data_IF_185286016753
#
_entry.id   IF_185286016753
#
_cell.length_a   1.000
_cell.length_b   1.000
_cell.length_c   1.000
_cell.angle_alpha   90.00
_cell.angle_beta   90.00
_cell.angle_gamma   90.00
#
_symmetry.space_group_name_H-M   'P 1'
#
loop_
_entity.id
_entity.type
_entity.pdbx_description
1 polymer ?
#
# COMPACT_ATOMS: atom_id res chain seq x y z
N UNK A 1 -0.03 47.26 -10.39
CA UNK A 1 0.26 45.73 -10.35
C UNK A 1 -1.65 44.75 -10.91
N UNK A 2 -0.90 44.28 -12.03
CA UNK A 2 -2.00 43.60 -12.62
C UNK A 2 -2.37 42.53 -11.15
N UNK A 3 -3.85 41.87 -11.79
CA UNK A 3 -4.05 40.70 -11.08
C UNK A 3 -3.53 39.64 -10.58
N UNK A 4 -2.33 38.86 -11.63
CA UNK A 4 -1.51 38.44 -11.58
C UNK A 4 -0.23 38.56 -10.21
N UNK A 5 -0.11 40.00 -10.58
CA UNK A 5 0.98 40.56 -9.78
C UNK A 5 0.41 40.46 -7.90
N UNK A 6 -0.80 40.32 -7.70
CA UNK A 6 -1.59 40.79 -6.72
C UNK A 6 -1.46 39.81 -6.13
N UNK A 7 -2.21 38.41 -7.15
CA UNK A 7 -2.52 37.13 -6.76
C UNK A 7 -1.16 36.73 -6.34
N UNK A 8 0.53 36.86 -7.01
CA UNK A 8 1.36 36.19 -6.57
C UNK A 8 1.51 36.93 -5.25
N UNK A 9 1.50 38.24 -5.11
CA UNK A 9 1.93 39.05 -3.59
C UNK A 9 1.04 38.12 -2.46
N UNK A 10 -0.04 37.97 -2.47
CA UNK A 10 -0.86 37.61 -1.28
C UNK A 10 -0.69 35.66 -1.15
N UNK A 11 0.05 35.09 -2.38
CA UNK A 11 0.24 33.76 -1.96
C UNK A 11 1.64 34.13 -1.27
N UNK A 12 2.65 35.33 -1.97
CA UNK A 12 3.54 35.34 -1.32
C UNK A 12 3.73 35.69 0.56
N UNK A 13 2.98 36.59 0.80
CA UNK A 13 2.51 37.38 2.05
C UNK A 13 1.82 35.79 2.94
N UNK A 14 1.08 35.49 2.22
CA UNK A 14 0.74 33.90 3.17
C UNK A 14 1.42 32.84 3.05
N UNK A 15 2.38 32.66 2.76
CA UNK A 15 3.70 31.69 2.66
C UNK A 15 4.81 32.35 3.80
N UNK A 16 4.75 33.29 3.42
CA UNK A 16 5.75 34.57 4.99
C UNK A 16 4.91 34.36 5.75
N UNK A 17 4.03 34.63 5.98
CA UNK A 17 2.63 34.16 6.88
C UNK A 17 3.27 32.68 7.85
N UNK A 18 3.02 31.68 6.48
CA UNK A 18 3.40 30.93 7.05
C UNK A 18 4.67 29.74 7.54
N UNK A 19 5.73 30.81 6.86
CA UNK A 19 7.25 30.78 7.06
C UNK A 19 7.46 31.25 8.72
N UNK A 20 6.91 32.56 8.90
CA UNK A 20 6.71 32.58 10.26
C UNK A 20 6.27 32.41 11.76
N UNK A 21 4.75 31.37 10.88
CA UNK A 21 3.90 31.08 11.86
C UNK A 21 3.05 32.06 12.59
N UNK A 22 2.82 33.27 12.16
CA UNK A 22 1.83 34.32 12.57
C UNK A 22 0.84 34.11 12.56
N UNK A 23 -0.11 33.61 12.92
CA UNK A 23 -1.82 32.50 12.94
C UNK A 23 -2.43 34.16 13.27
N UNK A 24 -1.79 35.06 13.59
CA UNK A 24 -3.33 36.35 12.91
C UNK A 24 -2.97 36.46 11.90
N UNK A 25 -2.11 37.05 11.34
CA UNK A 25 -1.44 37.02 9.34
C UNK A 25 -1.82 35.89 8.90
N UNK A 26 -1.78 34.56 9.18
CA UNK A 26 -2.20 33.41 8.20
C UNK A 26 -3.73 33.74 8.38
N UNK A 27 -4.05 33.48 9.20
CA UNK A 27 -5.84 33.90 9.06
C UNK A 27 -6.37 35.19 8.19
N UNK A 28 -5.65 36.36 8.91
CA UNK A 28 -5.60 37.51 7.39
C UNK A 28 -5.71 37.49 5.91
N UNK A 29 -4.30 36.72 6.14
CA UNK A 29 -3.64 36.72 4.58
C UNK A 29 -4.37 35.40 3.88
N UNK A 30 -4.82 34.80 4.86
CA UNK A 30 -5.79 33.41 4.45
C UNK A 30 -6.68 33.51 4.03
N UNK A 31 -7.39 34.43 4.33
CA UNK A 31 -9.09 35.12 4.34
C UNK A 31 -8.84 35.97 3.20
N UNK A 32 -7.81 36.54 3.11
CA UNK A 32 -7.25 38.28 1.92
C UNK A 32 -7.15 37.27 0.22
N UNK A 33 -6.49 36.05 0.49
CA UNK A 33 -5.67 35.08 -0.71
C UNK A 33 -6.89 34.26 -0.85
N UNK A 34 -8.27 34.01 -0.13
CA UNK A 34 -9.01 33.10 -0.18
C UNK A 34 -10.64 34.01 -0.99
N UNK A 35 -10.27 35.40 -0.60
CA UNK A 35 -11.73 36.10 -1.03
C UNK A 35 -11.18 36.94 -2.06
N UNK A 36 -9.97 37.08 -2.07
CA UNK A 36 -9.33 37.44 -3.41
C UNK A 36 -9.33 36.08 -4.84
N UNK A 37 -9.16 35.11 -4.55
CA UNK A 37 -9.67 33.97 -5.55
C UNK A 37 -10.91 33.94 -5.32
N UNK A 38 -11.90 34.07 -4.89
CA UNK A 38 -13.39 33.99 -4.62
C UNK A 38 -13.82 34.78 -5.74
N UNK A 39 -13.22 35.86 -5.35
CA UNK A 39 -13.77 37.00 -5.92
C UNK A 39 -13.09 37.31 -7.67
N UNK A 40 -11.65 36.69 -7.76
CA UNK A 40 -11.81 36.07 -9.28
C UNK A 40 -12.06 35.17 -9.70
N UNK A 41 -12.19 34.25 -9.20
CA UNK A 41 -13.18 33.08 -9.83
C UNK A 41 -14.91 33.64 -10.22
N UNK A 42 -15.00 34.74 -9.15
CA UNK A 42 -16.57 35.11 -9.79
C UNK A 42 -16.61 36.01 -10.80
N UNK A 43 -15.18 36.72 -11.05
CA UNK A 43 -14.65 37.53 -12.03
C UNK A 43 -14.99 36.88 -13.65
N UNK A 44 -14.29 36.00 -13.38
CA UNK A 44 -13.85 34.96 -14.52
C UNK A 44 -14.98 34.16 -15.00
N UNK A 45 -15.73 33.89 -14.62
CA UNK A 45 -17.29 32.60 -15.43
C UNK A 45 -18.27 33.01 -16.06
N UNK A 46 -18.57 34.61 -15.85
CA UNK A 46 -19.40 35.08 -16.79
C UNK A 46 -19.38 36.72 -16.69
N UNK A 47 -18.34 37.16 -16.26
CA UNK A 47 -18.22 39.18 -15.86
C UNK A 47 -19.13 39.91 -15.14
N UNK A 48 -19.79 39.12 -14.23
CA UNK A 48 -21.07 39.85 -13.44
C UNK A 48 -20.72 40.04 -12.35
N UNK A 49 -20.82 40.69 -11.18
CA UNK A 49 -20.87 40.42 -9.78
C UNK A 49 -22.37 40.48 -9.49
N UNK A 50 -22.44 39.20 -8.72
CA UNK A 50 -23.49 39.36 -8.12
C UNK A 50 -24.27 40.34 -7.16
N UNK A 51 -24.74 41.04 -6.95
CA UNK A 51 -25.83 42.06 -6.37
C UNK A 51 -27.25 41.35 -5.66
N UNK A 52 -27.41 41.88 -5.04
CA UNK A 52 -28.96 40.94 -4.33
C UNK A 52 -29.65 42.43 -3.77
N UNK A 53 -31.24 42.15 -3.84
CA UNK A 53 -31.51 43.42 -3.92
C UNK A 53 -33.14 42.88 -2.95
N UNK A 54 -33.61 44.05 -2.42
CA UNK A 54 -35.28 43.82 -2.24
C UNK A 54 -36.23 44.01 -3.27
N UNK A 55 -35.89 43.69 -4.42
CA UNK A 55 -36.48 43.19 -6.15
C UNK A 55 -35.88 42.28 -6.63
N UNK A 56 -35.50 41.86 -6.03
CA UNK A 56 -34.73 40.23 -6.75
C UNK A 56 -36.32 39.15 -6.40
N UNK A 57 -36.36 38.98 -7.80
CA UNK A 57 -37.48 38.16 -7.83
C UNK A 57 -37.31 36.86 -7.30
N UNK A 58 -38.15 35.61 -6.97
CA UNK A 58 -37.66 34.46 -6.21
C UNK A 58 -37.67 34.23 -7.36
N UNK A 59 -37.89 33.62 -8.96
CA UNK A 59 -37.19 33.05 -10.00
C UNK A 59 -35.36 33.62 -10.19
N UNK A 60 -35.46 34.60 -9.99
CA UNK A 60 -33.88 35.38 -10.13
C UNK A 60 -33.38 34.76 -8.71
N UNK A 61 -34.08 34.63 -7.41
CA UNK A 61 -33.12 34.14 -6.60
C UNK A 61 -32.79 32.27 -6.78
N UNK A 62 -33.82 31.55 -7.18
CA UNK A 62 -33.96 30.03 -7.20
C UNK A 62 -32.56 29.94 -8.38
N UNK A 63 -32.63 30.62 -9.50
CA UNK A 63 -31.54 30.77 -10.24
C UNK A 63 -30.04 30.66 -10.02
N UNK A 64 -29.66 31.46 -9.13
CA UNK A 64 -28.50 32.13 -8.46
C UNK A 64 -28.00 31.22 -7.22
N UNK A 65 -29.35 30.43 -6.68
CA UNK A 65 -28.48 28.98 -5.58
C UNK A 65 -28.38 28.24 -6.67
N UNK A 66 -29.09 27.53 -7.67
CA UNK A 66 -28.72 27.12 -8.62
C UNK A 66 -26.76 27.15 -9.13
N UNK A 67 -27.21 28.03 -9.59
CA UNK A 67 -25.76 28.83 -10.23
C UNK A 67 -24.52 28.12 -9.27
N UNK A 68 -24.87 28.58 -7.90
CA UNK A 68 -24.19 29.02 -6.86
C UNK A 68 -23.63 27.53 -6.27
N UNK A 69 -24.87 26.61 -6.39
CA UNK A 69 -24.78 24.90 -6.02
C UNK A 69 -24.14 24.28 -7.20
N UNK A 70 -23.96 24.62 -8.12
CA UNK A 70 -23.11 23.78 -9.05
C UNK A 70 -21.69 24.25 -9.18
N UNK A 71 -21.33 25.58 -8.93
CA UNK A 71 -20.04 25.99 -8.45
C UNK A 71 -19.21 25.28 -7.67
N UNK A 72 -20.03 25.21 -6.29
CA UNK A 72 -19.94 24.72 -5.09
C UNK A 72 -19.07 22.92 -5.54
N UNK A 73 -20.36 22.10 -6.64
CA UNK A 73 -19.98 20.96 -6.73
C UNK A 73 -18.56 21.09 -7.80
N UNK A 74 -18.44 21.94 -8.96
CA UNK A 74 -17.11 21.74 -9.83
C UNK A 74 -16.27 22.39 -8.59
N UNK A 75 -16.21 23.27 -7.84
CA UNK A 75 -15.12 23.30 -7.09
C UNK A 75 -14.70 21.56 -6.28
N UNK A 76 -15.54 21.59 -5.34
CA UNK A 76 -15.51 19.84 -5.19
C UNK A 76 -14.75 18.56 -5.93
N UNK A 77 -14.97 19.14 -6.98
CA UNK A 77 -14.52 18.03 -7.75
C UNK A 77 -12.87 18.04 -8.35
N UNK A 78 -12.71 19.87 -8.48
CA UNK A 78 -11.42 19.73 -8.35
C UNK A 78 -10.90 19.92 -7.30
N UNK A 79 -11.09 20.13 -6.57
CA UNK A 79 -10.37 19.56 -5.39
C UNK A 79 -9.92 18.15 -4.91
N UNK A 80 -11.14 17.32 -4.96
CA UNK A 80 -11.27 16.24 -5.51
C UNK A 80 -10.17 15.16 -6.00
N UNK A 81 -9.25 16.31 -7.12
CA UNK A 81 -8.62 15.55 -8.11
C UNK A 81 -7.53 16.10 -7.78
N UNK A 82 -6.86 17.32 -7.37
CA UNK A 82 -5.94 18.03 -6.73
C UNK A 82 -5.36 16.88 -5.47
N UNK A 83 -6.12 16.68 -4.70
CA UNK A 83 -6.06 15.79 -3.79
C UNK A 83 -5.56 14.81 -4.22
N UNK A 84 -6.32 14.07 -5.09
CA UNK A 84 -5.67 12.34 -5.47
C UNK A 84 -4.57 12.58 -6.21
N UNK A 85 -4.20 13.56 -6.64
CA UNK A 85 -2.53 14.01 -7.24
C UNK A 85 -1.46 14.04 -6.19
N UNK A 86 -2.16 14.61 -5.61
CA UNK A 86 -0.82 15.02 -4.22
C UNK A 86 -0.66 13.85 -3.64
N UNK A 87 -1.71 13.55 -3.04
CA UNK A 87 -1.83 11.90 -2.26
C UNK A 87 -0.99 10.84 -2.96
N UNK A 88 -0.99 10.84 -4.36
CA UNK A 88 -1.05 9.96 -5.71
C UNK A 88 0.69 9.84 -5.51
N UNK A 89 1.58 11.01 -4.54
CA UNK A 89 3.24 11.41 -4.79
C UNK A 89 3.40 10.54 -3.28
N UNK A 90 4.60 9.90 -3.04
CA UNK A 90 5.07 9.51 -2.28
C UNK A 90 5.47 10.28 -1.20
N UNK A 91 6.07 11.44 -2.23
CA UNK A 91 6.93 12.77 -0.87
C UNK A 91 6.03 13.54 -0.59
N UNK A 92 4.71 13.22 -1.09
CA UNK A 92 3.37 14.26 0.07
C UNK A 92 3.30 13.66 1.23
N UNK A 93 4.15 12.49 1.87
CA UNK A 93 3.84 11.06 3.17
C UNK A 93 5.23 11.96 3.59
N UNK A 94 4.64 12.24 5.51
CA UNK A 94 6.13 12.04 6.33
C UNK A 94 5.64 10.96 7.13
N UNK A 95 6.49 10.08 6.88
CA UNK A 95 6.32 8.45 7.68
C UNK A 95 7.20 8.45 9.13
N UNK A 96 7.78 9.07 9.89
CA UNK A 96 8.81 9.72 10.80
C UNK A 96 8.84 11.15 11.48
N UNK A 97 8.04 12.01 10.57
CA UNK A 97 8.05 13.25 11.58
C UNK A 97 7.04 13.51 12.87
N UNK A 98 7.69 13.55 14.21
CA UNK A 98 7.15 14.13 15.18
C UNK A 98 6.88 15.63 14.43
N UNK A 99 5.96 16.18 14.50
CA UNK A 99 5.50 17.69 14.00
C UNK A 99 4.91 18.13 15.62
N UNK A 100 6.15 19.11 16.00
CA UNK A 100 5.76 20.06 16.82
C UNK A 100 5.34 21.37 16.28
N UNK A 101 5.25 22.06 16.84
CA UNK A 101 4.50 23.42 16.80
C UNK A 101 6.26 24.27 16.96
N UNK A 102 6.12 24.92 15.57
CA UNK A 102 7.56 25.68 15.87
C UNK A 102 7.42 26.78 16.70
N UNK A 103 5.92 27.37 16.84
CA UNK A 103 5.88 28.25 17.74
C UNK A 103 6.08 28.32 19.27
N UNK A 104 7.09 29.16 19.38
CA UNK A 104 7.28 29.02 21.54
C UNK A 104 5.93 28.96 22.21
N UNK A 105 5.09 30.16 21.83
CA UNK A 105 3.69 30.46 22.85
C UNK A 105 3.12 29.27 22.65
N UNK A 106 2.65 28.82 21.39
CA UNK A 106 2.04 27.34 21.61
C UNK A 106 2.29 25.93 22.52
N UNK A 107 3.60 25.89 22.20
CA UNK A 107 4.79 24.87 23.20
C UNK A 107 4.10 24.93 24.75
N UNK A 108 4.58 26.50 25.25
CA UNK A 108 4.48 27.14 26.54
C UNK A 108 3.14 26.81 27.09
N UNK A 109 1.62 27.36 26.03
CA UNK A 109 0.62 26.79 26.02
C UNK A 109 0.10 25.43 26.33
N UNK A 110 0.99 24.81 26.03
CA UNK A 110 0.62 23.38 26.35
C UNK A 110 -0.13 22.63 24.74
N UNK A 111 -0.48 23.18 23.71
CA UNK A 111 -0.95 22.85 22.57
C UNK A 111 0.04 21.82 21.79
N UNK A 112 -0.38 20.89 21.83
CA UNK A 112 0.29 19.58 20.62
C UNK A 112 -0.27 19.33 19.50
N UNK A 113 0.54 19.34 18.37
CA UNK A 113 0.18 18.63 17.20
C UNK A 113 -0.28 17.34 17.50
N UNK A 114 -1.93 16.91 17.61
CA UNK A 114 -2.46 15.65 17.66
C UNK A 114 -2.07 15.07 16.15
N UNK A 115 -0.38 14.69 15.44
CA UNK A 115 -0.08 13.92 14.14
C UNK A 115 -0.12 11.77 14.93
N UNK A 116 -0.65 11.07 14.32
CA UNK A 116 -0.56 10.48 14.53
C UNK A 116 0.87 9.86 12.97
N UNK A 117 1.65 9.59 13.41
CA UNK A 117 2.76 9.12 11.96
C UNK A 117 2.18 7.56 11.38
N UNK A 118 2.49 7.96 10.43
CA UNK A 118 2.33 6.33 9.10
C UNK A 118 3.18 5.19 10.23
N UNK A 119 2.30 4.48 10.86
CA UNK A 119 3.25 3.12 11.63
C UNK A 119 3.32 2.06 10.10
N UNK A 120 4.48 1.64 10.09
CA UNK A 120 4.89 0.48 9.40
C UNK A 120 5.28 -0.81 9.76
N UNK A 121 4.53 -1.87 9.65
CA UNK A 121 4.66 -3.52 10.34
C UNK A 121 5.34 -4.37 8.94
N UNK A 122 5.63 -4.97 8.92
CA UNK A 122 6.64 -6.06 8.56
C UNK A 122 5.48 -7.45 9.04
N UNK A 123 4.83 -8.13 7.95
CA UNK A 123 4.31 -9.59 9.06
C UNK A 123 4.56 -10.43 7.61
N UNK A 124 4.70 -11.54 8.09
CA UNK A 124 4.40 -13.09 7.32
C UNK A 124 2.61 -13.32 6.92
N UNK A 125 2.10 -13.39 5.71
CA UNK A 125 0.73 -13.59 6.22
C UNK A 125 -0.23 -14.72 6.02
N UNK A 126 1.05 -15.45 4.97
CA UNK A 126 1.02 -17.04 5.62
C UNK A 126 2.14 -17.46 4.84
N UNK A 127 3.21 -18.79 5.23
CA UNK A 127 3.89 -19.54 4.49
C UNK A 127 3.24 -20.98 4.42
N UNK A 128 3.97 -21.52 2.87
CA UNK A 128 3.19 -23.07 2.75
C UNK A 128 4.38 -24.41 3.20
N UNK A 129 4.50 -24.58 4.70
CA UNK A 129 5.10 -25.69 4.91
C UNK A 129 5.23 -27.47 4.53
N UNK A 130 5.72 -27.36 3.78
CA UNK A 130 5.77 -29.07 3.01
C UNK A 130 7.02 -29.69 4.52
N UNK A 131 6.35 -30.98 4.22
CA UNK A 131 7.11 -32.25 5.23
C UNK A 131 6.56 -33.50 4.71
N UNK A 132 7.38 -34.84 5.36
CA UNK A 132 7.28 -36.11 5.01
C UNK A 132 6.85 -36.71 6.07
N UNK A 133 5.77 -37.43 5.60
CA UNK A 133 5.22 -38.33 6.60
C UNK A 133 6.13 -39.70 6.49
N UNK A 134 6.58 -40.33 7.36
CA UNK A 134 7.13 -41.65 7.88
C UNK A 134 5.47 -42.66 7.86
N UNK A 135 5.49 -44.01 6.86
CA UNK A 135 4.96 -44.53 6.72
C UNK A 135 4.69 -45.30 7.75
N UNK A 136 5.86 -45.98 8.28
CA UNK A 136 5.73 -46.77 9.53
C UNK A 136 4.81 -46.18 10.66
N UNK A 137 5.30 -44.75 11.11
CA UNK A 137 4.33 -44.30 11.96
C UNK A 137 3.00 -43.74 11.62
N UNK A 138 2.22 -43.51 10.30
CA UNK A 138 1.54 -42.77 9.50
C UNK A 138 0.66 -44.03 8.73
N UNK A 139 0.05 -44.82 9.39
CA UNK A 139 -0.68 -45.80 8.52
C UNK A 139 -2.24 -44.94 7.47
N UNK A 140 -2.41 -43.95 7.46
CA UNK A 140 -3.34 -43.36 6.66
C UNK A 140 -2.49 -42.59 5.31
N UNK A 141 -1.17 -42.41 5.60
CA UNK A 141 -0.34 -41.88 4.72
C UNK A 141 -0.84 -41.99 2.94
N UNK A 142 -0.77 -43.27 2.66
CA UNK A 142 -1.11 -43.84 1.64
C UNK A 142 -2.95 -43.86 0.89
N UNK A 143 -3.65 -42.89 2.25
CA UNK A 143 -5.01 -43.64 1.99
C UNK A 143 -5.59 -42.36 1.10
N UNK A 144 -6.59 -42.05 0.52
CA UNK A 144 -6.77 -41.06 -0.36
C UNK A 144 -7.67 -39.86 0.63
N UNK A 145 -7.56 -40.12 1.63
CA UNK A 145 -8.44 -39.25 2.65
C UNK A 145 -7.11 -38.41 3.58
N UNK A 146 -5.83 -38.76 3.68
CA UNK A 146 -5.15 -38.47 4.44
C UNK A 146 -4.77 -37.05 4.98
N UNK A 147 -5.27 -36.26 3.75
CA UNK A 147 -5.19 -34.66 3.67
C UNK A 147 -6.18 -34.58 5.14
N UNK A 148 -7.38 -35.46 4.91
CA UNK A 148 -8.22 -34.52 6.31
C UNK A 148 -8.21 -35.14 7.88
N UNK A 149 -7.41 -36.27 7.57
CA UNK A 149 -6.67 -36.69 9.05
C UNK A 149 -5.73 -35.79 9.65
N UNK A 150 -5.24 -35.07 8.39
CA UNK A 150 -3.67 -33.75 9.11
C UNK A 150 -4.65 -32.74 9.17
N UNK A 151 -5.52 -32.60 8.63
CA UNK A 151 -6.22 -31.19 8.94
C UNK A 151 -7.32 -31.28 10.30
N UNK A 152 -7.61 -32.51 10.75
CA UNK A 152 -8.25 -32.43 11.98
C UNK A 152 -7.36 -32.30 12.91
N UNK A 153 -6.56 -33.57 12.81
CA UNK A 153 -5.58 -33.26 13.86
C UNK A 153 -5.04 -31.77 14.11
N UNK A 154 -4.58 -31.41 13.28
CA UNK A 154 -3.87 -29.88 13.36
C UNK A 154 -4.90 -28.76 13.87
N UNK A 155 -6.23 -29.26 13.84
CA UNK A 155 -7.35 -28.01 14.22
C UNK A 155 -7.54 -28.66 15.38
N UNK A 156 -7.49 -29.80 15.82
CA UNK A 156 -7.77 -30.34 17.30
C UNK A 156 -6.72 -29.54 18.12
N UNK A 157 -5.48 -29.72 17.86
CA UNK A 157 -4.32 -29.82 18.62
C UNK A 157 -4.73 -28.08 18.76
N UNK A 158 -4.46 -27.17 17.81
CA UNK A 158 -3.97 -25.81 17.52
C UNK A 158 -5.25 -24.84 17.45
N UNK A 159 -6.34 -25.72 17.74
CA UNK A 159 -7.93 -24.65 17.30
C UNK A 159 -7.83 -24.02 16.33
N UNK A 160 -7.43 -23.94 15.29
CA UNK A 160 -7.75 -23.41 13.95
C UNK A 160 -7.22 -23.96 12.95
N UNK A 161 -8.07 -24.05 11.87
CA UNK A 161 -8.59 -24.94 10.86
C UNK A 161 -7.51 -24.41 9.61
N UNK A 162 -6.55 -25.31 9.58
CA UNK A 162 -5.29 -24.88 8.16
C UNK A 162 -5.68 -25.51 7.20
N UNK A 163 -5.64 -24.64 6.32
CA UNK A 163 -5.36 -25.00 4.41
C UNK A 163 -4.32 -26.25 4.57
N UNK A 164 -4.77 -26.87 3.99
CA UNK A 164 -3.64 -28.64 3.94
C UNK A 164 -4.05 -28.49 1.95
N UNK A 165 -3.02 -28.39 1.00
CA UNK A 165 -2.56 -28.92 0.12
C UNK A 165 -2.39 -30.16 -0.21
N UNK A 166 -2.92 -30.76 -1.10
CA UNK A 166 -2.58 -32.28 -2.09
C UNK A 166 -1.50 -31.57 -3.06
N UNK A 167 -0.22 -31.74 -3.24
CA UNK A 167 0.48 -31.67 -4.36
C UNK A 167 -0.17 -32.49 -5.69
N UNK A 168 -1.68 -31.44 -6.32
CA UNK A 168 -1.78 -31.79 -7.58
C UNK A 168 -0.92 -31.35 -8.99
N UNK A 169 -0.12 -30.34 -8.21
CA UNK A 169 1.16 -30.16 -9.35
C UNK A 169 2.02 -31.49 -10.04
N UNK A 170 2.03 -32.02 -10.88
CA UNK A 170 2.79 -32.70 -11.52
C UNK A 170 2.57 -34.47 -11.20
N UNK A 171 1.93 -35.16 -12.20
CA UNK A 171 2.46 -36.79 -12.39
C UNK A 171 3.64 -37.01 -11.87
N UNK A 172 3.83 -37.02 -10.68
CA UNK A 172 5.13 -38.36 -10.56
C UNK A 172 5.05 -37.76 -9.14
N UNK A 173 4.51 -39.04 -8.48
CA UNK A 173 4.28 -39.40 -7.07
C UNK A 173 5.58 -39.26 -6.02
N UNK A 174 5.92 -38.82 -5.00
CA UNK A 174 6.67 -39.57 -3.96
C UNK A 174 5.32 -39.20 -2.78
N UNK A 175 4.45 -40.32 -3.15
CA UNK A 175 3.20 -39.92 -1.91
C UNK A 175 2.83 -39.98 -0.57
N UNK A 176 4.36 -39.25 0.04
CA UNK A 176 4.65 -39.38 1.49
C UNK A 176 4.89 -37.39 2.40
N UNK A 177 5.08 -36.61 0.76
CA UNK A 177 5.14 -35.08 1.00
C UNK A 177 3.19 -34.76 0.77
N UNK A 178 3.40 -33.64 2.27
CA UNK A 178 1.94 -32.94 2.53
C UNK A 178 2.45 -31.33 2.23
N UNK A 179 1.91 -30.41 2.04
CA UNK A 179 1.75 -29.17 2.41
C UNK A 179 0.45 -28.69 2.64
N UNK A 180 1.02 -27.61 4.05
CA UNK A 180 0.60 -27.12 4.62
C UNK A 180 0.62 -25.45 4.94
N UNK A 181 -0.66 -25.02 4.65
CA UNK A 181 -0.87 -23.39 4.33
C UNK A 181 -0.62 -22.75 5.94
N UNK A 182 0.19 -22.10 6.86
CA UNK A 182 0.28 -21.77 7.99
C UNK A 182 0.15 -20.09 7.97
N UNK A 183 -1.25 -19.80 7.72
CA UNK A 183 -1.49 -17.97 8.46
C UNK A 183 -0.73 -17.46 9.97
N UNK A 184 -0.56 -16.58 9.90
CA UNK A 184 -0.81 -15.46 11.50
C UNK A 184 0.53 -16.19 12.40
N UNK A 185 1.47 -16.68 11.77
CA UNK A 185 2.53 -17.10 12.59
C UNK A 185 3.53 -16.45 12.82
N UNK A 186 3.46 -15.56 13.98
CA UNK A 186 4.04 -14.55 14.99
C UNK A 186 5.57 -15.00 15.55
N UNK A 187 6.02 -16.18 15.21
CA UNK A 187 7.21 -16.51 16.02
C UNK A 187 7.74 -17.36 15.64
N UNK A 188 9.20 -17.87 15.62
CA UNK A 188 9.64 -19.07 15.10
C UNK A 188 9.01 -20.38 16.42
N UNK A 189 8.83 -19.80 17.66
CA UNK A 189 7.87 -20.49 18.61
C UNK A 189 6.55 -21.46 18.22
N UNK A 190 5.88 -20.47 17.37
CA UNK A 190 4.40 -20.98 17.25
C UNK A 190 5.29 -22.02 15.77
N UNK A 191 5.74 -21.77 14.79
CA UNK A 191 6.38 -23.01 13.38
C UNK A 191 6.72 -23.94 14.33
N UNK A 192 8.01 -23.80 15.42
CA UNK A 192 8.63 -25.22 15.36
C UNK A 192 7.67 -25.94 16.49
N UNK A 193 6.25 -25.64 17.30
CA UNK A 193 5.07 -26.05 17.53
C UNK A 193 4.34 -26.88 16.73
N UNK A 194 3.79 -26.48 15.86
CA UNK A 194 3.40 -26.93 14.12
C UNK A 194 4.25 -27.93 13.93
N UNK A 195 5.80 -27.95 13.64
CA UNK A 195 6.50 -28.91 13.18
C UNK A 195 6.64 -30.25 14.31
N UNK A 196 6.60 -29.97 16.07
CA UNK A 196 6.96 -31.28 16.56
C UNK A 196 5.54 -31.66 16.59
N UNK A 197 4.56 -30.85 16.56
CA UNK A 197 3.41 -31.63 16.00
C UNK A 197 3.44 -32.55 14.94
N UNK A 198 3.82 -32.11 14.16
CA UNK A 198 4.06 -33.28 13.37
C UNK A 198 4.59 -34.32 12.89
N UNK A 199 5.98 -34.07 13.78
CA UNK A 199 6.68 -34.87 14.10
C UNK A 199 6.45 -35.99 14.71
N UNK A 200 5.75 -35.53 16.01
CA UNK A 200 5.42 -36.82 17.20
C UNK A 200 4.43 -37.55 15.89
N UNK A 201 3.42 -36.82 15.72
CA UNK A 201 2.05 -37.63 15.51
C UNK A 201 2.74 -38.47 14.20
N UNK A 202 3.22 -37.61 13.38
CA UNK A 202 3.34 -38.65 11.57
C UNK A 202 5.03 -39.04 11.62
N UNK A 203 6.12 -38.86 11.86
CA UNK A 203 7.42 -39.05 11.78
C UNK A 203 7.69 -38.48 11.06
N UNK A 204 7.13 -36.95 10.47
CA UNK A 204 7.53 -35.88 9.93
C UNK A 204 9.53 -35.19 10.50
N UNK A 205 10.19 -35.18 9.95
CA UNK A 205 11.22 -34.95 10.86
C UNK A 205 11.39 -33.46 10.16
N UNK A 206 11.60 -32.85 11.23
CA UNK A 206 11.62 -31.45 11.76
C UNK A 206 12.76 -31.17 10.47
N UNK A 207 13.93 -31.20 10.04
CA UNK A 207 14.91 -31.00 9.55
C UNK A 207 14.98 -31.23 8.39
N UNK A 208 14.02 -31.98 7.73
CA UNK A 208 13.26 -31.94 6.21
C UNK A 208 12.48 -31.58 5.94
N UNK A 209 11.80 -30.35 6.67
CA UNK A 209 10.63 -29.38 6.68
C UNK A 209 10.99 -28.75 5.99
N UNK A 210 10.73 -27.85 4.88
CA UNK A 210 10.69 -26.93 3.73
C UNK A 210 9.67 -25.79 3.60
N UNK A 211 10.13 -24.23 3.58
CA UNK A 211 8.94 -23.44 3.30
C UNK A 211 9.05 -23.79 1.49
N UNK A 212 8.14 -23.71 1.50
CA UNK A 212 7.88 -23.62 0.15
C UNK A 212 7.28 -22.59 -1.15
N UNK A 213 6.73 -21.96 -0.09
CA UNK A 213 5.51 -20.40 -0.27
C UNK A 213 6.05 -19.46 0.58
N UNK A 214 6.01 -18.36 0.44
CA UNK A 214 5.99 -17.77 1.71
C UNK A 214 4.93 -15.99 0.89
N UNK A 215 3.81 -15.24 1.75
CA UNK A 215 3.61 -13.95 1.79
C UNK A 215 4.07 -13.34 2.80
N UNK A 216 4.74 -12.22 2.30
CA UNK A 216 5.21 -10.48 3.40
C UNK A 216 4.38 -9.92 3.44
N UNK A 217 3.82 -9.09 3.86
CA UNK A 217 3.68 -7.86 3.84
C UNK A 217 4.38 -6.91 4.69
N UNK A 218 3.91 -5.59 3.89
CA UNK A 218 3.70 -4.51 4.74
C UNK A 218 2.12 -3.61 4.83
N UNK A 219 2.49 -3.78 6.32
CA UNK A 219 1.27 -2.83 6.81
C UNK A 219 1.50 -1.40 7.42
N UNK A 220 0.30 -0.44 6.51
CA UNK A 220 0.93 1.28 7.07
C UNK A 220 -0.65 1.16 7.62
N UNK A 221 -0.24 2.04 8.74
CA UNK A 221 -0.96 2.39 10.04
C UNK A 221 -1.30 3.71 10.12
N UNK A 222 -2.53 4.56 10.10
CA UNK A 222 -2.41 5.72 10.35
C UNK A 222 -2.31 6.66 9.32
N UNK A 223 -2.43 5.82 7.89
CA UNK A 223 -2.50 6.78 6.66
C UNK A 223 -3.54 7.33 6.51
N UNK A 224 -3.60 8.91 6.31
CA UNK A 224 -4.61 10.00 6.06
C UNK A 224 -5.44 9.47 5.08
N UNK A 225 -4.98 8.94 3.84
CA UNK A 225 -5.83 8.56 2.54
C UNK A 225 -5.19 7.10 2.05
N UNK A 226 -6.20 7.03 1.56
CA UNK A 226 -5.96 5.52 0.67
C UNK A 226 -5.00 5.48 -0.77
N UNK A 227 -5.06 6.87 -0.75
CA UNK A 227 -4.27 7.55 -2.34
C UNK A 227 -2.63 7.16 -2.18
N UNK A 228 -2.04 6.56 -0.81
CA UNK A 228 -1.06 6.20 -0.62
C UNK A 228 -1.05 4.73 -0.84
N UNK A 229 -1.79 3.99 -1.71
CA UNK A 229 -1.42 2.83 -2.27
C UNK A 229 -1.22 2.90 -3.86
N UNK A 230 -1.72 4.69 -4.33
CA UNK A 230 -1.32 4.74 -5.34
C UNK A 230 0.21 5.53 -5.70
N UNK A 231 0.45 6.39 -4.88
CA UNK A 231 1.82 6.42 -4.26
C UNK A 231 2.78 5.32 -4.04
N UNK A 232 2.85 4.42 -2.99
CA UNK A 232 3.37 3.01 -2.86
C UNK A 232 3.38 2.41 -4.67
N UNK A 233 2.13 1.80 -5.39
CA UNK A 233 2.47 1.74 -6.40
C UNK A 233 3.26 2.14 -7.31
N UNK A 234 3.39 3.78 -7.57
CA UNK A 234 4.44 4.72 -8.32
C UNK A 234 5.66 4.06 -8.02
N UNK A 235 5.59 4.01 -6.28
CA UNK A 235 7.54 4.23 -5.89
C UNK A 235 8.09 2.44 -6.05
N UNK A 236 6.85 1.68 -5.63
CA UNK A 236 7.47 0.19 -5.91
C UNK A 236 8.21 0.00 -6.71
N UNK A 237 9.40 -0.61 -6.68
CA UNK A 237 11.08 -1.21 -7.24
C UNK A 237 10.31 -2.55 -7.78
N UNK A 238 9.38 -2.61 -8.75
CA UNK A 238 8.86 -3.86 -9.58
C UNK A 238 9.86 -4.32 -10.43
N UNK A 239 10.32 -5.95 -10.23
CA UNK A 239 11.54 -6.26 -11.13
C UNK A 239 11.04 -5.93 -12.71
N UNK A 240 11.98 -5.68 -13.43
CA UNK A 240 11.97 -5.77 -15.00
C UNK A 240 10.88 -6.66 -15.65
N UNK A 241 10.88 -8.02 -15.25
CA UNK A 241 9.73 -9.31 -15.73
C UNK A 241 8.27 -8.94 -15.25
N UNK A 242 8.00 -7.76 -13.99
CA UNK A 242 6.86 -7.51 -13.68
C UNK A 242 5.62 -7.32 -15.08
N UNK A 243 4.57 -8.17 -15.03
CA UNK A 243 3.51 -7.92 -15.86
C UNK A 243 2.16 -7.54 -15.40
N UNK A 244 1.87 -8.11 -16.20
CA UNK A 244 -0.16 -7.47 -16.00
C UNK A 244 -0.37 -7.01 -14.74
N UNK A 245 -0.71 -5.93 -15.04
CA UNK A 245 -0.95 -4.44 -14.06
C UNK A 245 -2.44 -4.43 -14.05
N UNK A 246 -2.90 -4.80 -13.11
CA UNK A 246 -4.50 -5.02 -13.11
C UNK A 246 -5.27 -4.22 -11.58
N UNK A 247 -6.48 -3.73 -11.87
CA UNK A 247 -6.98 -3.01 -10.67
C UNK A 247 -8.71 -4.93 -10.92
N UNK A 248 -8.92 -5.28 -9.37
CA UNK A 248 -10.16 -5.89 -9.18
C UNK A 248 -10.52 -5.45 -7.89
N UNK A 249 -12.06 -5.93 -8.16
CA UNK A 249 -12.83 -6.16 -6.81
C UNK A 249 -12.84 -7.66 -6.62
N UNK A 250 -13.03 -8.05 -5.45
CA UNK A 250 -13.05 -9.60 -5.22
C UNK A 250 -14.50 -9.66 -4.55
N UNK A 251 -15.44 -10.00 -5.55
CA UNK A 251 -16.76 -10.10 -5.64
C UNK A 251 -17.17 -12.05 -5.58
N UNK A 252 -17.57 -12.16 -4.47
CA UNK A 252 -17.84 -13.38 -4.32
C UNK A 252 -18.46 -14.51 -5.64
N UNK A 253 -19.73 -13.61 -6.26
CA UNK A 253 -20.27 -14.58 -7.39
C UNK A 253 -19.84 -13.92 -8.41
N UNK A 254 -18.62 -12.85 -8.81
CA UNK A 254 -18.28 -12.94 -9.77
C UNK A 254 -16.83 -13.05 -10.42
N UNK A 255 -16.53 -14.62 -11.09
CA UNK A 255 -15.94 -15.68 -11.21
C UNK A 255 -14.64 -14.70 -12.35
N UNK A 256 -15.33 -13.49 -12.98
CA UNK A 256 -14.33 -12.91 -14.14
C UNK A 256 -13.54 -11.83 -13.83
N UNK A 257 -12.32 -12.03 -12.82
CA UNK A 257 -10.81 -11.77 -13.16
C UNK A 257 -10.56 -11.10 -14.16
N UNK A 258 -11.88 -10.71 -15.29
CA UNK A 258 -11.25 -9.73 -15.98
C UNK A 258 -10.39 -9.15 -15.95
N UNK A 259 -9.13 -8.77 -16.67
CA UNK A 259 -8.44 -8.02 -16.74
C UNK A 259 -8.74 -6.48 -16.85
N UNK A 260 -8.27 -5.85 -16.07
CA UNK A 260 -8.83 -4.33 -15.93
C UNK A 260 -7.50 -3.93 -15.36
N UNK A 261 -7.16 -2.71 -16.45
CA UNK A 261 -5.66 -2.46 -16.26
C UNK A 261 -6.02 -1.62 -15.68
N UNK A 262 -4.51 -0.87 -14.58
CA UNK A 262 -4.74 -0.04 -13.65
C UNK A 262 -4.83 1.60 -14.27
N UNK A 263 -5.87 2.56 -13.54
CA UNK A 263 -5.92 3.08 -14.56
C UNK A 263 -4.92 4.31 -14.39
N UNK A 264 -4.44 5.06 -15.48
CA UNK A 264 -3.63 6.16 -15.49
C UNK A 264 -4.05 7.35 -14.58
N UNK A 265 -5.54 7.65 -14.40
CA UNK A 265 -5.95 8.89 -13.42
C UNK A 265 -5.87 8.52 -12.03
N UNK A 266 -4.50 9.50 -10.82
CA UNK A 266 -4.91 8.96 -10.14
C UNK A 266 -6.36 9.26 -9.14
N UNK A 267 -7.13 10.21 -9.61
CA UNK A 267 -8.63 10.16 -9.05
C UNK A 267 -9.08 8.64 -9.22
N UNK A 268 -9.50 8.64 -10.66
CA UNK A 268 -9.60 6.95 -10.70
C UNK A 268 -9.44 5.91 -10.00
N UNK A 269 -8.23 5.96 -9.73
CA UNK A 269 -7.51 4.90 -8.80
C UNK A 269 -8.18 5.49 -7.44
N UNK A 270 -7.76 6.24 -6.56
CA UNK A 270 -8.83 6.73 -5.40
C UNK A 270 -9.99 6.11 -5.76
N UNK A 271 -10.67 6.06 -6.48
CA UNK A 271 -12.02 6.03 -6.05
C UNK A 271 -11.90 4.53 -6.56
N UNK A 272 -11.27 3.86 -6.91
CA UNK A 272 -11.28 2.36 -6.96
C UNK A 272 -10.63 2.43 -5.55
N UNK A 273 -9.65 2.36 -4.96
CA UNK A 273 -9.47 2.14 -3.44
C UNK A 273 -10.67 2.45 -2.33
N UNK A 274 -11.33 3.59 -2.81
CA UNK A 274 -12.51 4.21 -1.89
C UNK A 274 -13.58 2.83 -1.65
N UNK A 275 -13.40 2.37 -2.88
CA UNK A 275 -14.71 0.67 -2.85
C UNK A 275 -14.21 -0.43 -2.77
N UNK A 276 -13.05 -0.57 -2.29
CA UNK A 276 -12.39 -1.51 -2.14
C UNK A 276 -11.59 -2.63 -2.83
N UNK A 277 -11.21 -1.92 -4.16
CA UNK A 277 -10.61 -2.53 -5.30
C UNK A 277 -9.11 -2.56 -4.59
N UNK A 278 -8.36 -4.10 -5.54
CA UNK A 278 -7.24 -4.65 -4.78
C UNK A 278 -6.41 -3.91 -6.49
N UNK A 279 -5.30 -3.47 -6.22
CA UNK A 279 -4.55 -3.76 -7.17
C UNK A 279 -3.74 -4.89 -7.14
N UNK A 280 -3.21 -5.66 -8.34
CA UNK A 280 -2.61 -6.90 -8.13
C UNK A 280 -1.24 -6.72 -9.76
N UNK A 281 -0.10 -7.32 -8.99
CA UNK A 281 0.88 -7.33 -10.04
C UNK A 281 1.30 -8.76 -10.38
N UNK A 282 1.80 -8.90 -11.54
CA UNK A 282 1.99 -10.75 -11.92
C UNK A 282 0.42 -11.41 -11.85
N UNK A 283 0.11 -12.44 -12.80
CA UNK A 283 -1.42 -13.74 -12.51
C UNK A 283 -1.12 -13.80 -10.97
N UNK A 284 -2.05 -14.07 -10.40
CA UNK A 284 -2.20 -14.83 -9.11
C UNK A 284 -1.70 -16.45 -9.74
N UNK A 285 -0.83 -16.93 -8.52
CA UNK A 285 -0.08 -18.21 -8.87
C UNK A 285 0.84 -17.90 -9.93
N UNK A 286 1.87 -16.91 -10.30
CA UNK A 286 2.72 -16.53 -10.51
C UNK A 286 3.92 -17.01 -9.40
N UNK A 287 5.48 -17.19 -9.79
CA UNK A 287 6.91 -17.26 -8.72
C UNK A 287 6.53 -15.83 -8.21
N UNK A 288 6.41 -14.99 -8.67
CA UNK A 288 6.06 -13.60 -7.60
C UNK A 288 4.91 -13.21 -8.28
N UNK A 289 3.91 -12.56 -6.91
CA UNK A 289 3.42 -12.06 -7.22
C UNK A 289 3.33 -10.77 -6.21
N UNK A 290 2.30 -9.29 -6.85
CA UNK A 290 2.42 -8.56 -5.84
C UNK A 290 1.05 -8.23 -5.83
N UNK A 291 0.14 -7.37 -4.16
CA UNK A 291 -1.05 -6.83 -4.45
C UNK A 291 -0.88 -5.39 -3.69
N UNK A 292 -1.57 -4.95 -3.80
CA UNK A 292 -2.05 -3.64 -3.00
C UNK A 292 -3.66 -3.45 -2.63
N UNK A 293 -3.83 -3.21 -1.30
CA UNK A 293 -5.13 -3.26 -1.11
C UNK A 293 -5.75 -2.40 0.54
N UNK A 294 -6.67 -1.94 0.44
CA UNK A 294 -7.20 -2.19 2.18
C UNK A 294 -7.45 -3.10 3.01
N UNK A 295 -6.73 -3.52 4.27
CA UNK A 295 -6.60 -4.83 4.72
C UNK A 295 -8.03 -3.88 6.02
N UNK A 296 -9.45 -4.68 5.69
CA UNK A 296 -10.37 -4.44 6.86
C UNK A 296 -11.03 -5.82 7.36
N UNK A 297 -10.26 -6.75 6.59
CA UNK A 297 -10.80 -8.03 6.98
C UNK A 297 -9.54 -9.13 7.15
N UNK A 298 -9.94 -9.87 8.57
CA UNK A 298 -8.99 -10.79 8.45
C UNK A 298 -8.74 -12.11 7.78
N UNK A 299 -7.90 -13.40 8.18
CA UNK A 299 -7.49 -14.18 7.56
C UNK A 299 -9.22 -15.51 7.72
N UNK A 300 -10.17 -14.73 8.07
CA UNK A 300 -11.41 -15.91 7.90
C UNK A 300 -12.68 -14.44 7.01
N UNK A 301 -12.32 -13.92 6.49
CA UNK A 301 -12.65 -12.69 5.74
C UNK A 301 -13.60 -12.31 6.74
N UNK A 302 -13.48 -12.02 7.96
CA UNK A 302 -14.18 -11.51 9.44
C UNK A 302 -13.67 -9.59 9.56
N UNK A 303 -14.59 -9.01 9.39
CA UNK A 303 -14.36 -7.42 9.44
C UNK A 303 -13.46 -7.48 10.73
N UNK A 304 -12.07 -6.36 10.40
CA UNK A 304 -11.32 -6.41 11.82
C UNK A 304 -11.94 -4.88 11.76
N UNK A 305 -11.43 -4.70 13.76
CA UNK A 305 -11.92 -3.49 14.81
C UNK A 305 -11.03 -2.41 13.50
N UNK A 306 -11.83 -0.64 13.45
CA UNK A 306 -11.18 0.29 12.66
C UNK A 306 -10.06 0.49 12.81
N UNK A 307 -9.29 0.33 14.07
CA UNK A 307 -8.06 0.68 14.63
C UNK A 307 -6.86 -0.20 14.15
N UNK A 308 -7.42 -1.30 13.35
CA UNK A 308 -6.54 -2.16 12.55
C UNK A 308 -6.92 -2.17 11.35
N UNK A 309 -7.31 -1.64 11.07
CA UNK A 309 -7.76 -1.17 9.32
C UNK A 309 -6.06 -0.38 9.25
N UNK A 310 -5.72 -0.51 7.66
CA UNK A 310 -4.83 -0.33 7.03
C UNK A 310 -4.65 -0.53 5.77
N UNK A 311 -3.14 -0.08 5.25
CA UNK A 311 -3.16 -0.18 4.09
C UNK A 311 -2.39 -1.10 3.70
N UNK A 312 -2.26 -2.14 2.34
CA UNK A 312 -0.76 -3.18 2.85
C UNK A 312 -0.92 -3.23 1.25
N UNK A 313 0.66 -3.75 1.33
CA UNK A 313 1.85 -4.10 0.00
C UNK A 313 1.81 -5.19 0.34
N UNK A 314 1.61 -6.65 -0.32
CA UNK A 314 2.17 -7.91 -0.25
C UNK A 314 3.16 -8.33 -1.17
N UNK A 315 3.79 -9.03 -0.83
CA UNK A 315 4.59 -9.78 -1.92
C UNK A 315 4.53 -11.12 -1.86
N UNK A 316 4.00 -12.33 -3.00
CA UNK A 316 3.59 -13.75 -2.86
C UNK A 316 5.32 -14.44 -3.63
N UNK A 317 5.70 -15.29 -3.18
CA UNK A 317 7.24 -15.66 -3.25
C UNK A 317 7.08 -17.38 -3.60
N UNK A 318 7.35 -17.72 -4.52
CA UNK A 318 7.41 -19.49 -5.01
C UNK A 318 8.73 -20.20 -4.75
N UNK A 319 8.74 -21.62 -4.76
CA UNK A 319 10.01 -22.07 -4.87
C UNK A 319 10.65 -22.04 -5.99
N UNK A 320 9.72 -21.29 -7.23
CA UNK A 320 11.31 -20.61 -8.31
C UNK A 320 11.84 -19.38 -7.82
N UNK A 321 11.15 -18.92 -6.98
CA UNK A 321 11.71 -17.38 -6.57
C UNK A 321 13.12 -17.84 -5.57
N UNK A 322 12.48 -18.80 -4.70
CA UNK A 322 12.98 -19.77 -3.45
C UNK A 322 14.42 -20.59 -4.01
N UNK A 323 14.52 -21.04 -5.15
CA UNK A 323 15.45 -21.71 -5.60
C UNK A 323 16.50 -22.21 -5.20
N UNK A 324 17.24 -21.29 -5.17
CA UNK A 324 18.34 -21.07 -4.58
C UNK A 324 18.97 -20.52 -3.05
N UNK A 325 18.06 -20.49 -2.24
CA UNK A 325 18.08 -20.25 -0.87
C UNK A 325 17.57 -21.81 0.02
N UNK A 326 18.14 -22.10 0.94
CA UNK A 326 18.23 -23.37 1.98
C UNK A 326 16.43 -22.68 2.51
N UNK A 327 15.67 -23.39 2.62
CA UNK A 327 14.27 -23.37 2.62
C UNK A 327 14.44 -23.92 3.83
N UNK A 328 15.16 -24.29 5.13
CA UNK A 328 14.56 -24.72 5.86
C UNK A 328 14.27 -24.16 6.85
N UNK A 329 13.73 -24.62 7.55
CA UNK A 329 13.09 -23.81 8.84
C UNK A 329 13.95 -22.96 9.57
N UNK A 330 15.19 -23.48 9.74
CA UNK A 330 16.52 -22.94 10.48
C UNK A 330 16.41 -21.28 9.71
N UNK A 331 16.64 -21.34 8.65
CA UNK A 331 17.10 -20.01 7.33
C UNK A 331 15.82 -19.26 7.53
N UNK A 332 14.38 -19.16 7.76
CA UNK A 332 13.12 -18.86 7.98
C UNK A 332 13.41 -17.02 8.01
N UNK A 333 14.37 -16.75 8.89
CA UNK A 333 14.86 -15.40 9.48
C UNK A 333 15.33 -14.73 7.92
N UNK A 334 16.48 -15.69 6.82
CA UNK A 334 16.90 -15.16 5.90
C UNK A 334 15.72 -14.82 4.29
N UNK A 335 14.88 -15.68 4.26
CA UNK A 335 14.10 -15.93 3.44
C UNK A 335 13.00 -14.90 3.49
N UNK A 336 12.58 -14.81 4.85
CA UNK A 336 12.08 -13.18 5.01
C UNK A 336 12.90 -12.00 4.84
N UNK A 337 14.00 -11.88 5.37
CA UNK A 337 14.98 -10.74 4.53
C UNK A 337 15.27 -10.78 2.45
N UNK A 338 15.38 -11.56 2.18
CA UNK A 338 15.42 -11.78 0.84
C UNK A 338 13.92 -11.50 0.17
N UNK A 339 12.79 -11.93 0.78
CA UNK A 339 11.71 -12.04 0.21
C UNK A 339 11.21 -10.32 0.03
N UNK A 340 11.42 -9.71 1.28
CA UNK A 340 11.37 -8.16 1.51
C UNK A 340 12.37 -6.93 0.55
N UNK A 341 13.01 -7.96 -0.17
CA UNK A 341 14.05 -6.86 -0.80
C UNK A 341 12.67 -6.81 -2.03
N UNK A 342 11.73 -7.04 -2.53
CA UNK A 342 11.16 -7.50 -3.47
C UNK A 342 9.89 -6.20 -2.90
N UNK A 343 10.40 -5.51 -1.71
CA UNK A 343 9.43 -4.54 -1.60
C UNK A 343 10.16 -3.15 -1.09
N UNK A 344 10.55 -3.04 -2.13
CA UNK A 344 11.89 -1.62 -2.00
C UNK A 344 10.99 -0.38 -2.76
N UNK A 345 11.64 0.29 -2.02
CA UNK A 345 10.50 2.06 -2.72
C UNK A 345 11.79 3.01 -3.25
N UNK A 346 11.06 3.66 -4.24
CA UNK A 346 11.50 4.77 -4.93
C UNK A 346 11.14 6.05 -5.30
N UNK A 347 11.85 6.96 -5.50
CA UNK A 347 11.31 8.33 -5.00
C UNK A 347 11.76 9.19 -6.67
N UNK A 348 10.67 9.97 -6.80
CA UNK A 348 11.07 11.38 -7.79
C UNK A 348 12.32 12.02 -7.18
N UNK A 349 13.07 11.86 -8.12
CA UNK A 349 14.16 12.86 -7.81
C UNK A 349 13.69 14.45 -7.67
N UNK A 350 14.31 15.12 -6.97
CA UNK A 350 14.32 16.67 -7.06
C UNK A 350 14.78 17.17 -8.23
N UNK A 351 15.68 16.80 -8.86
CA UNK A 351 16.83 17.10 -9.49
C UNK A 351 15.95 16.57 -10.95
N UNK A 352 14.62 16.05 -11.45
CA UNK A 352 14.27 15.04 -12.44
C UNK A 352 13.71 16.69 -12.80
N UNK A 353 13.89 17.08 -14.51
CA UNK A 353 12.73 17.69 -15.59
C UNK A 353 12.03 17.76 -15.07
N UNK A 354 10.95 19.35 -14.43
CA UNK A 354 9.86 19.93 -14.61
C UNK A 354 8.48 19.22 -15.05
N UNK A 355 8.93 18.60 -16.69
CA UNK A 355 7.98 18.33 -17.42
C UNK A 355 7.46 16.79 -16.98
N UNK A 356 8.62 15.89 -16.59
CA UNK A 356 8.48 14.57 -15.93
C UNK A 356 8.09 14.26 -14.55
N UNK A 357 8.30 15.68 -14.04
CA UNK A 357 7.84 16.12 -12.60
C UNK A 357 5.92 16.15 -12.82
N UNK A 358 5.70 16.86 -13.52
CA UNK A 358 4.00 17.08 -13.98
C UNK A 358 3.67 15.72 -14.57
N UNK A 359 4.12 14.85 -15.68
CA UNK A 359 3.99 13.53 -16.00
C UNK A 359 3.50 13.06 -14.34
N UNK A 360 4.60 12.50 -13.77
CA UNK A 360 4.62 11.76 -12.48
C UNK A 360 3.55 12.80 -11.87
N UNK A 361 3.16 13.38 -11.35
CA UNK A 361 1.90 13.87 -10.77
C UNK A 361 0.25 13.60 -11.49
N UNK A 362 0.44 13.89 -12.37
CA UNK A 362 -1.09 13.61 -13.15
C UNK A 362 -0.98 11.83 -13.68
N UNK A 363 -0.01 11.40 -13.44
CA UNK A 363 -0.11 9.90 -14.46
C UNK A 363 0.33 8.85 -13.81
N UNK A 364 -0.38 7.92 -12.78
CA UNK A 364 -0.09 6.60 -12.67
C UNK A 364 0.42 5.63 -13.20
N UNK A 365 1.74 5.28 -12.90
CA UNK A 365 2.44 3.99 -13.95
C UNK A 365 3.51 3.75 -12.62
N UNK A 366 4.41 2.14 -12.58
CA UNK A 366 4.99 1.80 -12.19
C UNK A 366 6.44 2.56 -12.81
N UNK A 367 6.59 3.89 -12.31
CA UNK A 367 7.79 4.25 -12.55
C UNK A 367 9.12 3.59 -11.60
N UNK A 368 8.60 2.97 -10.59
CA UNK A 368 9.94 2.22 -9.66
C UNK A 368 10.54 0.95 -10.47
N UNK A 369 9.41 0.71 -11.71
CA UNK A 369 9.58 -1.06 -12.05
C UNK A 369 11.09 -0.55 -12.83
N UNK A 370 12.29 -1.94 -12.61
CA UNK A 370 13.54 -1.95 -12.98
C UNK A 370 13.47 -2.03 -14.58
N UNK A 371 14.63 -1.26 -14.96
CA UNK A 371 14.32 -1.12 -16.87
C UNK A 371 15.57 -1.22 -17.28
N UNK A 372 16.10 -1.85 -18.63
CA UNK A 372 17.01 -2.05 -18.82
C UNK A 372 17.97 0.19 -19.35
N UNK A 373 18.21 0.35 -18.40
CA UNK A 373 18.44 2.29 -18.20
C UNK A 373 19.67 2.10 -19.26
N UNK A 374 20.22 3.26 -19.60
CA UNK A 374 21.18 3.97 -19.35
C UNK A 374 21.05 5.76 -18.78
N UNK A 375 21.73 5.72 -18.23
CA UNK A 375 22.00 7.55 -17.87
C UNK A 375 22.29 8.32 -19.01
N UNK A 376 22.15 9.45 -18.49
CA UNK A 376 23.09 10.55 -20.03
C UNK A 376 24.03 10.30 -19.82
N UNK A 377 25.09 9.76 -19.47
CA UNK A 377 26.32 9.33 -19.00
C UNK A 377 26.74 7.89 -20.01
N UNK A 378 25.47 7.27 -20.41
CA UNK A 378 26.05 5.91 -20.71
C UNK A 378 26.04 4.65 -19.77
N UNK A 379 26.20 5.10 -18.25
CA UNK A 379 26.31 4.30 -17.62
C UNK A 379 24.95 3.48 -16.85
N UNK A 380 25.12 2.16 -17.14
CA UNK A 380 24.06 0.98 -17.22
C UNK A 380 23.01 1.23 -15.37
N UNK A 381 22.44 1.49 -15.94
CA UNK A 381 21.08 1.93 -14.26
C UNK A 381 20.12 0.70 -14.40
N UNK A 382 19.49 0.90 -13.52
CA UNK A 382 18.23 -0.39 -13.36
C UNK A 382 17.04 0.64 -13.38
N UNK A 383 16.64 1.79 -12.72
CA UNK A 383 16.02 2.72 -13.08
C UNK A 383 16.08 4.08 -13.98
N UNK A 384 14.58 4.36 -14.30
CA UNK A 384 14.42 5.54 -15.42
C UNK A 384 15.79 6.82 -14.52
N UNK A 385 15.89 7.45 -16.01
CA UNK A 385 16.12 8.97 -15.28
C UNK A 385 14.96 9.61 -14.59
N UNK A 386 15.52 10.27 -13.41
CA UNK A 386 14.52 11.51 -13.06
C UNK A 386 14.17 10.07 -11.55
N UNK A 387 14.02 8.97 -11.42
CA UNK A 387 13.86 8.16 -10.66
C UNK A 387 15.03 7.61 -9.56
N UNK A 388 14.98 7.82 -8.53
CA UNK A 388 15.85 7.07 -7.74
C UNK A 388 15.02 6.34 -6.34
N UNK A 389 16.05 5.68 -5.40
CA UNK A 389 16.07 5.07 -4.25
C UNK A 389 15.51 5.53 -3.32
N UNK A 390 14.19 5.55 -2.29
CA UNK A 390 13.77 6.43 -1.50
C UNK A 390 14.27 6.31 -0.13
N UNK A 391 15.68 6.50 0.10
CA UNK A 391 16.62 6.06 1.34
C UNK A 391 15.54 6.30 2.77
N UNK A 392 14.54 7.46 2.84
CA UNK A 392 14.12 7.48 4.25
C UNK A 392 13.04 6.23 4.68
N UNK A 393 12.35 5.79 3.05
CA UNK A 393 11.01 5.55 3.37
C UNK A 393 11.68 3.47 3.73
N UNK A 394 12.68 3.36 2.93
CA UNK A 394 13.17 2.28 2.72
C UNK A 394 14.10 1.93 4.37
N UNK A 395 14.44 3.10 4.97
CA UNK A 395 15.41 2.59 6.11
C UNK A 395 14.07 2.35 7.26
N UNK A 396 13.18 2.99 7.18
CA UNK A 396 12.08 3.08 8.25
C UNK A 396 11.28 1.23 7.79
N UNK A 397 11.44 0.97 6.33
CA UNK A 397 10.39 -0.71 6.73
C UNK A 397 12.00 -1.37 7.17
N UNK A 398 13.46 -1.10 6.51
CA UNK A 398 13.97 -2.13 7.03
C UNK A 398 14.12 -2.11 8.68
N UNK A 399 13.92 -1.01 9.78
CA UNK A 399 13.28 -1.23 10.97
C UNK A 399 12.42 -1.97 11.35
N UNK A 400 11.23 -2.30 10.56
CA UNK A 400 10.28 -2.88 10.15
C UNK A 400 10.80 -4.47 10.26
N UNK A 401 11.45 -4.35 9.33
CA UNK A 401 11.54 -6.18 8.58
C UNK A 401 12.79 -6.52 10.12
N UNK A 402 13.32 -5.54 10.28
CA UNK A 402 14.43 -6.30 11.53
C UNK A 402 13.51 -6.68 12.89
N UNK A 403 12.55 -6.30 13.11
CA UNK A 403 11.35 -6.42 14.09
C UNK A 403 11.30 -7.15 14.06
N UNK A 404 10.19 -7.93 13.10
CA UNK A 404 9.91 -8.83 12.68
C UNK A 404 10.83 -10.13 12.54
N UNK A 405 11.81 -9.71 11.83
CA UNK A 405 13.47 -11.24 11.85
C UNK A 405 13.57 -11.41 13.33
N UNK A 406 13.82 -10.28 14.24
CA UNK A 406 13.97 -10.81 15.83
C UNK A 406 13.00 -12.38 16.54
N UNK A 407 11.77 -12.20 15.82
CA UNK A 407 10.75 -13.28 16.02
C UNK A 407 11.16 -14.47 15.50
N UNK A 408 12.07 -14.91 14.30
CA UNK A 408 12.03 -15.77 13.58
C UNK A 408 13.75 -16.29 13.69
#
# INVERSE_FOLDING_TARGET
MNQDQYCNMLFESFYDAMATCDEHAMNIKGDQLFNFLVMEMLQNSSGRPLTFSERTGTTELHTFLDAYQRRLEVNADVAETIEAEIYSNISSYSFEKHMDFKNPELQENGYSIHFKPIQIKAVIDWLDLSFEVDPSRCSFAHKPNARSYIKSFLTMKTGKKHYVKHDESDINQDGLIFTIRLHDIKSKADLLMIADLLEKQYGAEIFRMKIRNIELSLDFYNANNRGLLSALHKSLRYQATANNFRIYKYVKVDTRNKFNPVPHSPLMLLKRFNHDWCLGVNPKGSPLCYRLYVKTTDSNRQPLPTEDHRLRVEVTLDQVILKNTDCSIKNLQNIIKQGFKFLTFTELDKAAPNAFKEIYDEIIKPYGKEQKARNVNRNKRNLQDGIKTYAELNSIVSKAIFNLCRKF
#
